data_IF_375552209623
#
_entry.id   IF_375552209623
#
_cell.length_a   1.000
_cell.length_b   1.000
_cell.length_c   1.000
_cell.angle_alpha   90.00
_cell.angle_beta   90.00
_cell.angle_gamma   90.00
#
_symmetry.space_group_name_H-M   'P 1'
#
loop_
_entity.id
_entity.type
_entity.pdbx_description
1 polymer ?
#
# COMPACT_ATOMS: atom_id res chain seq x y z
N UNK A 1 -29.14 -21.77 -2.33
CA UNK A 1 -27.79 -21.35 -2.76
C UNK A 1 -26.99 -21.99 -1.31
N UNK A 2 -26.09 -22.81 -1.77
CA UNK A 2 -25.03 -22.84 -0.45
C UNK A 2 -23.94 -22.60 -0.91
N UNK A 3 -23.10 -21.51 -0.65
CA UNK A 3 -22.04 -20.35 -0.53
C UNK A 3 -21.39 -20.81 0.49
N UNK A 4 -19.69 -20.54 -0.03
CA UNK A 4 -18.82 -20.35 0.82
C UNK A 4 -18.77 -18.90 1.97
N UNK A 5 -18.83 -18.93 2.99
CA UNK A 5 -18.38 -17.39 3.16
C UNK A 5 -16.99 -16.54 2.87
N UNK A 6 -17.00 -15.80 2.49
CA UNK A 6 -15.98 -14.86 2.57
C UNK A 6 -15.37 -14.33 3.68
N UNK A 7 -14.09 -15.10 4.28
CA UNK A 7 -13.62 -15.15 5.55
C UNK A 7 -12.72 -13.65 5.48
N UNK A 8 -13.14 -12.42 5.53
CA UNK A 8 -12.09 -11.81 6.07
C UNK A 8 -10.83 -11.66 7.11
N UNK A 9 -9.49 -12.10 6.68
CA UNK A 9 -8.37 -12.48 7.02
C UNK A 9 -7.99 -11.26 7.26
N UNK A 10 -7.23 -10.85 8.04
CA UNK A 10 -6.64 -9.68 8.71
C UNK A 10 -4.85 -10.40 8.88
N UNK A 11 -3.91 -9.94 8.58
CA UNK A 11 -2.64 -9.97 8.94
C UNK A 11 -2.23 -8.80 10.08
N UNK A 12 -1.70 -9.66 11.25
CA UNK A 12 -1.58 -9.25 12.11
C UNK A 12 0.33 -8.87 12.39
N UNK A 13 1.32 -9.75 12.02
CA UNK A 13 2.38 -9.92 11.67
C UNK A 13 2.97 -11.14 10.58
N UNK A 14 4.06 -10.44 9.80
CA UNK A 14 4.59 -11.39 8.91
C UNK A 14 6.25 -11.76 9.82
N UNK A 15 6.04 -12.81 10.11
CA UNK A 15 7.02 -13.60 11.15
C UNK A 15 8.07 -14.68 10.05
N UNK A 16 9.37 -14.29 10.50
CA UNK A 16 9.86 -14.92 9.68
C UNK A 16 11.06 -15.66 10.72
N UNK A 17 11.19 -17.26 10.19
CA UNK A 17 11.74 -18.07 10.79
C UNK A 17 13.49 -17.83 10.62
N UNK A 18 14.10 -17.92 11.65
CA UNK A 18 15.39 -18.28 11.16
C UNK A 18 15.54 -20.18 11.70
N UNK A 19 16.48 -20.44 10.28
CA UNK A 19 16.69 -21.91 10.34
C UNK A 19 18.43 -21.93 11.34
N UNK A 20 18.58 -23.47 12.10
CA UNK A 20 20.18 -23.81 11.93
C UNK A 20 20.08 -25.26 11.04
N UNK A 21 21.74 -24.90 11.11
CA UNK A 21 21.68 -26.10 10.21
C UNK A 21 22.93 -26.87 11.13
N UNK A 22 22.74 -27.84 11.06
CA UNK A 22 23.44 -29.28 11.92
C UNK A 22 24.67 -29.70 11.54
N UNK A 23 24.85 -29.37 10.31
CA UNK A 23 26.09 -30.26 9.59
C UNK A 23 27.04 -28.74 9.42
N UNK A 24 26.59 -27.51 9.39
CA UNK A 24 27.68 -26.05 9.39
C UNK A 24 27.67 -25.03 10.30
N UNK A 25 26.48 -25.61 11.12
CA UNK A 25 26.42 -24.70 12.71
C UNK A 25 26.34 -23.34 12.09
N UNK A 26 26.04 -23.21 10.81
CA UNK A 26 25.27 -21.63 10.62
C UNK A 26 23.84 -20.99 11.01
N UNK A 27 23.40 -20.07 11.33
CA UNK A 27 22.40 -19.65 11.06
C UNK A 27 21.96 -18.91 10.22
N UNK A 28 20.42 -19.08 9.33
CA UNK A 28 20.15 -18.43 7.99
C UNK A 28 18.65 -17.94 8.29
N UNK A 29 18.62 -16.67 8.55
CA UNK A 29 17.02 -16.17 8.63
C UNK A 29 16.79 -15.49 6.69
N UNK A 30 15.66 -15.84 6.54
CA UNK A 30 15.52 -15.54 5.50
C UNK A 30 15.55 -14.06 5.13
N UNK A 31 16.14 -13.52 4.14
CA UNK A 31 15.93 -11.90 3.76
C UNK A 31 14.25 -11.55 2.83
N UNK A 32 13.61 -11.44 3.49
CA UNK A 32 12.03 -11.03 3.12
C UNK A 32 12.42 -9.73 3.14
N UNK A 33 11.72 -9.33 1.53
CA UNK A 33 11.36 -7.70 0.73
C UNK A 33 10.09 -7.68 0.66
N UNK A 34 9.47 -7.15 1.89
CA UNK A 34 7.79 -7.02 1.73
C UNK A 34 7.30 -5.50 1.20
N UNK A 35 8.73 -4.80 0.89
CA UNK A 35 8.36 -3.83 -0.23
C UNK A 35 6.97 -3.63 -1.07
N UNK A 36 6.69 -4.42 -1.50
CA UNK A 36 5.54 -5.01 -2.68
C UNK A 36 4.06 -5.02 -1.39
N UNK A 37 4.32 -5.67 -0.34
CA UNK A 37 3.48 -5.53 0.89
C UNK A 37 2.87 -4.64 1.41
N UNK A 38 4.00 -3.78 1.77
CA UNK A 38 3.74 -2.74 2.82
C UNK A 38 4.72 -1.38 2.35
N UNK A 39 3.73 -0.25 2.64
CA UNK A 39 4.55 0.92 2.14
C UNK A 39 4.53 1.50 3.55
N UNK A 40 5.71 1.96 3.92
CA UNK A 40 5.87 2.17 5.31
C UNK A 40 5.21 2.22 6.24
N UNK A 41 5.49 2.60 7.88
CA UNK A 41 4.90 2.38 8.64
C UNK A 41 3.63 3.20 8.63
N UNK A 42 2.19 3.15 7.93
CA UNK A 42 1.55 3.66 8.20
C UNK A 42 -0.10 2.64 8.43
N UNK A 43 -0.92 3.40 9.53
CA UNK A 43 -2.62 2.92 9.77
C UNK A 43 -2.79 2.47 9.07
N UNK A 44 -3.13 2.80 7.51
CA UNK A 44 -3.69 2.15 6.36
C UNK A 44 -3.35 1.14 5.40
N UNK A 45 -4.26 0.25 4.75
CA UNK A 45 -3.27 -0.42 4.28
C UNK A 45 -3.36 0.22 2.57
N UNK A 46 -2.87 -0.75 1.52
CA UNK A 46 -2.14 -0.25 0.83
C UNK A 46 -3.39 0.11 -0.27
N UNK A 47 -4.23 -0.83 -0.03
CA UNK A 47 -5.69 -0.66 -1.37
C UNK A 47 -6.56 0.29 -0.58
N UNK A 48 -6.50 1.25 0.73
CA UNK A 48 -6.93 2.38 0.85
C UNK A 48 -6.90 3.45 0.56
N UNK A 49 -4.97 3.56 0.42
CA UNK A 49 -4.50 4.68 -0.07
C UNK A 49 -4.20 4.58 -1.97
N UNK A 50 -4.20 3.45 -2.18
CA UNK A 50 -4.44 3.74 -3.56
C UNK A 50 -6.15 4.35 -4.09
N UNK A 51 -6.95 3.78 -3.39
CA UNK A 51 -8.17 5.10 -3.76
C UNK A 51 -8.57 5.90 -3.48
N UNK A 52 -7.41 6.10 -2.30
CA UNK A 52 -7.46 8.19 -1.68
C UNK A 52 -7.06 8.37 -2.94
N UNK A 53 -5.65 8.05 -3.39
CA UNK A 53 -5.21 8.35 -4.75
C UNK A 53 -5.96 8.34 -6.25
N UNK A 54 -6.64 7.51 -6.22
CA UNK A 54 -7.92 7.39 -7.52
C UNK A 54 -9.00 8.38 -7.40
N UNK A 55 -9.28 8.88 -6.14
CA UNK A 55 -10.58 9.43 -6.12
C UNK A 55 -10.25 11.09 -6.11
N UNK A 56 -8.11 11.06 -5.63
CA UNK A 56 -7.82 12.61 -5.91
C UNK A 56 -7.46 12.86 -7.23
N UNK A 57 -7.05 11.92 -8.28
CA UNK A 57 -6.23 11.85 -9.40
C UNK A 57 -7.48 11.61 -10.94
N UNK A 58 -7.96 10.52 -10.34
CA UNK A 58 -9.13 10.36 -11.09
C UNK A 58 -10.62 11.09 -10.96
N UNK A 59 -10.69 10.57 -9.78
CA UNK A 59 -12.11 10.98 -9.56
C UNK A 59 -11.88 12.69 -9.87
N UNK A 60 -10.86 13.55 -9.12
CA UNK A 60 -10.49 14.90 -9.05
C UNK A 60 -11.42 15.25 -8.08
N UNK A 61 -11.67 14.77 -6.61
CA UNK A 61 -12.69 15.05 -5.60
C UNK A 61 -10.98 16.16 -4.79
N UNK A 62 -12.29 16.55 -4.22
CA UNK A 62 -11.10 17.51 -3.48
C UNK A 62 -11.00 16.87 -1.99
N UNK A 63 -10.12 17.17 -1.15
CA UNK A 63 -9.42 16.41 0.43
C UNK A 63 -10.69 16.08 1.07
N UNK A 64 -11.76 16.69 1.31
CA UNK A 64 -12.95 17.19 2.13
C UNK A 64 -13.98 16.29 1.70
N UNK A 65 -13.76 16.00 0.08
CA UNK A 65 -15.41 15.38 -0.43
C UNK A 65 -14.81 13.79 -0.49
N UNK A 66 -13.70 13.92 -0.72
CA UNK A 66 -12.83 12.00 -0.28
C UNK A 66 -12.97 11.89 1.12
N UNK A 67 -12.91 12.69 2.16
CA UNK A 67 -12.61 12.48 3.29
C UNK A 67 -14.63 11.93 3.96
N UNK A 68 -15.32 12.59 3.59
CA UNK A 68 -16.93 12.23 3.61
C UNK A 68 -17.45 11.29 3.02
N UNK A 69 -16.85 10.81 1.46
CA UNK A 69 -17.01 10.21 0.63
C UNK A 69 -16.92 8.26 1.41
N UNK A 70 -15.54 8.65 2.12
CA UNK A 70 -14.72 7.39 3.16
C UNK A 70 -15.62 7.06 4.18
N UNK A 71 -15.72 8.17 4.77
CA UNK A 71 -16.62 7.92 6.09
C UNK A 71 -18.12 7.48 5.68
N UNK A 72 -18.95 8.10 4.29
CA UNK A 72 -20.25 7.71 4.41
C UNK A 72 -20.75 6.39 3.66
N UNK A 73 -19.26 5.60 2.62
CA UNK A 73 -19.64 4.16 1.82
C UNK A 73 -19.08 3.42 2.90
N UNK A 74 -18.27 3.90 3.53
CA UNK A 74 -17.03 2.42 3.96
C UNK A 74 -16.86 2.75 5.50
N UNK A 75 -17.56 4.01 6.13
CA UNK A 75 -17.24 4.02 7.36
C UNK A 75 -15.81 4.34 7.94
N UNK A 76 -15.58 4.74 7.03
CA UNK A 76 -13.65 5.61 7.51
C UNK A 76 -13.41 6.35 8.14
N UNK A 77 -12.31 7.05 9.12
CA UNK A 77 -12.38 8.16 9.84
C UNK A 77 -11.14 8.34 9.86
N UNK A 78 -11.39 9.43 8.62
CA UNK A 78 -9.31 9.54 8.12
C UNK A 78 -9.77 11.15 8.11
N UNK A 79 -8.67 11.46 9.02
CA UNK A 79 -7.86 13.35 9.23
C UNK A 79 -7.52 14.13 7.92
N UNK A 80 -8.16 15.11 7.40
CA UNK A 80 -7.56 15.75 6.26
C UNK A 80 -5.94 15.70 6.18
N UNK A 81 -5.17 15.88 7.58
CA UNK A 81 -3.67 15.53 7.13
C UNK A 81 -3.43 14.33 7.14
N UNK A 82 -4.06 13.16 7.23
CA UNK A 82 -4.06 11.82 6.90
C UNK A 82 -3.57 11.72 5.62
N UNK A 83 -5.03 12.37 4.95
CA UNK A 83 -5.30 11.99 3.61
C UNK A 83 -4.24 12.86 2.44
N UNK A 84 -3.71 13.64 3.52
CA UNK A 84 -2.51 14.46 2.42
C UNK A 84 -1.28 13.47 3.02
N UNK A 85 -0.99 12.88 3.86
CA UNK A 85 0.33 12.27 3.80
C UNK A 85 -0.11 10.92 3.01
N UNK A 86 -1.21 10.22 2.69
CA UNK A 86 -1.17 9.55 1.77
C UNK A 86 -0.79 9.51 0.48
N UNK A 87 -1.43 10.90 -0.06
CA UNK A 87 -1.13 11.51 -1.23
C UNK A 87 0.58 11.75 -1.58
N UNK A 88 0.64 12.28 -0.34
CA UNK A 88 2.38 12.28 -0.63
C UNK A 88 2.95 10.93 -0.79
N UNK A 89 2.89 10.22 -0.17
CA UNK A 89 3.77 8.56 0.01
C UNK A 89 3.22 8.33 -1.34
N UNK A 90 1.94 8.10 -1.66
CA UNK A 90 2.13 7.58 -2.85
C UNK A 90 2.36 7.91 -3.82
N UNK A 91 3.01 9.23 -4.13
CA UNK A 91 3.70 10.42 -5.04
C UNK A 91 5.06 9.97 -4.98
N UNK A 92 5.52 9.57 -3.44
CA UNK A 92 6.95 9.41 -3.84
C UNK A 92 6.80 7.46 -3.98
N UNK A 93 6.38 6.97 -3.66
CA UNK A 93 6.23 5.60 -4.74
C UNK A 93 6.38 5.31 -5.53
N UNK A 94 5.44 6.05 -5.93
CA UNK A 94 5.36 6.53 -7.82
C UNK A 94 6.56 7.32 -8.63
N UNK A 95 7.82 7.85 -8.05
CA UNK A 95 8.65 8.35 -8.70
C UNK A 95 9.60 8.29 -9.37
N UNK A 96 9.97 7.07 -9.17
CA UNK A 96 11.25 6.01 -9.77
C UNK A 96 10.45 6.02 -10.71
N UNK A 97 9.27 4.87 -10.82
CA UNK A 97 7.86 4.66 -12.12
C UNK A 97 7.99 6.21 -13.36
N UNK A 98 7.71 6.58 -12.70
CA UNK A 98 7.67 8.10 -13.14
C UNK A 98 8.53 8.30 -14.31
N UNK A 99 9.94 8.62 -13.38
CA UNK A 99 11.05 9.07 -14.27
C UNK A 99 11.77 8.04 -15.26
N UNK A 100 11.05 6.70 -14.99
CA UNK A 100 11.41 5.29 -16.02
C UNK A 100 10.54 5.75 -17.24
N UNK A 101 9.99 5.70 -16.98
CA UNK A 101 8.54 6.70 -18.12
C UNK A 101 9.12 7.60 -18.89
N UNK A 102 9.13 8.42 -18.30
CA UNK A 102 9.84 9.86 -19.20
C UNK A 102 10.78 9.46 -19.53
N UNK A 103 11.67 8.66 -19.36
CA UNK A 103 13.20 8.42 -19.96
C UNK A 103 13.00 7.19 -20.69
N UNK A 104 11.78 6.69 -21.27
CA UNK A 104 11.33 5.87 -22.44
C UNK A 104 10.52 6.70 -23.32
N UNK A 105 10.14 7.39 -23.15
CA UNK A 105 9.57 8.84 -24.07
C UNK A 105 9.99 9.50 -24.53
N UNK A 106 11.57 9.66 -24.02
CA UNK A 106 12.32 10.59 -24.66
C UNK A 106 13.44 10.42 -25.23
N UNK A 107 13.68 9.28 -25.19
CA UNK A 107 14.40 8.02 -25.53
C UNK A 107 13.82 8.06 -27.53
N UNK A 108 12.70 7.61 -27.26
CA UNK A 108 11.69 7.29 -28.20
C UNK A 108 11.87 8.17 -29.75
N UNK A 109 12.33 9.52 -29.36
CA UNK A 109 12.32 10.36 -30.41
C UNK A 109 13.62 10.16 -31.69
#
# INVERSE_FOLDING_TARGET
MIEIPIVAVQVREHRFITRYCGVCGKRFTPKCDVSGEVVGRHRVGIRLMSMVAYLWIKGRMTKRTIQSFLRAVYGVHLGLGEITKILHTVAECGREEKERLLALVRGSA
#
